data_IF_155927558457
#
_entry.id   IF_155927558457
#
_cell.length_a   1.000
_cell.length_b   1.000
_cell.length_c   1.000
_cell.angle_alpha   90.00
_cell.angle_beta   90.00
_cell.angle_gamma   90.00
#
_symmetry.space_group_name_H-M   'P 1'
#
loop_
_entity.id
_entity.type
_entity.pdbx_description
1 polymer ?
#
# COMPACT_ATOMS: atom_id res chain seq x y z
N UNK A 1 3.03 8.74 -1.71
CA UNK A 1 3.09 7.81 -1.21
C UNK A 1 2.47 8.03 0.50
N UNK A 2 1.97 9.19 0.67
CA UNK A 2 1.81 9.53 2.46
C UNK A 2 0.23 8.57 2.95
N UNK A 3 -0.15 8.31 2.39
CA UNK A 3 -1.39 7.82 2.70
C UNK A 3 -0.81 6.51 3.94
N UNK A 4 -1.89 6.06 4.72
CA UNK A 4 -1.89 5.08 5.90
C UNK A 4 -1.38 3.44 5.57
N UNK A 5 -0.87 3.28 4.22
CA UNK A 5 0.03 2.21 3.80
C UNK A 5 1.21 1.82 4.76
N UNK A 6 1.85 3.12 4.48
CA UNK A 6 3.48 3.03 5.35
C UNK A 6 2.44 1.92 7.10
N UNK A 7 1.71 2.53 7.52
CA UNK A 7 1.60 2.91 8.91
C UNK A 7 1.21 1.12 9.28
N UNK A 8 0.47 0.67 7.97
CA UNK A 8 -0.26 -0.44 7.52
C UNK A 8 1.09 -1.93 7.31
N UNK A 9 1.94 -1.43 6.88
CA UNK A 9 2.88 -2.22 6.36
C UNK A 9 3.95 -1.90 7.76
N UNK A 10 4.10 -1.68 8.59
CA UNK A 10 4.80 -1.34 9.49
C UNK A 10 4.46 -2.24 11.08
N UNK A 11 2.97 -2.29 10.97
CA UNK A 11 2.01 -2.91 12.01
C UNK A 11 2.01 -4.01 11.61
N UNK A 12 2.27 -4.71 10.28
CA UNK A 12 2.34 -6.18 9.88
C UNK A 12 3.59 -6.50 9.92
N UNK A 13 4.83 -5.61 10.06
CA UNK A 13 6.23 -6.12 9.36
C UNK A 13 6.98 -6.32 8.53
N UNK A 14 5.70 -5.76 7.78
CA UNK A 14 6.12 -5.55 6.08
C UNK A 14 6.80 -4.74 5.29
N UNK A 15 7.79 -4.96 4.36
CA UNK A 15 7.77 -3.79 3.65
C UNK A 15 7.13 -2.92 2.75
N UNK A 16 7.08 -1.30 2.74
CA UNK A 16 5.66 -0.53 2.01
C UNK A 16 5.61 -1.35 0.70
N UNK A 17 7.14 -1.13 -0.15
CA UNK A 17 7.03 -1.85 -1.37
C UNK A 17 6.19 -3.00 -1.41
N UNK A 18 6.89 -4.10 -0.69
CA UNK A 18 5.96 -5.16 -0.91
C UNK A 18 4.82 -5.19 -0.67
N UNK A 19 4.12 -4.83 0.33
CA UNK A 19 2.39 -4.96 0.71
C UNK A 19 2.17 -3.74 -0.42
N UNK A 20 2.47 -2.94 -1.64
CA UNK A 20 2.09 -1.91 -2.29
C UNK A 20 1.60 -3.13 -3.43
N UNK A 21 2.98 -4.03 -3.96
CA UNK A 21 3.80 -4.67 -5.02
C UNK A 21 1.85 -5.78 -4.73
N UNK A 22 1.85 -6.85 -3.18
CA UNK A 22 0.88 -7.69 -3.11
C UNK A 22 -0.44 -7.14 -3.13
N UNK A 23 -0.68 -6.07 -2.97
CA UNK A 23 -2.44 -5.58 -3.17
C UNK A 23 -2.40 -4.99 -5.03
N UNK A 24 -1.72 -4.76 -5.59
CA UNK A 24 -1.56 -4.38 -6.53
C UNK A 24 -1.85 -5.94 -7.87
N UNK A 25 -1.25 -6.91 -6.94
CA UNK A 25 -1.58 -8.01 -7.47
C UNK A 25 -3.11 -8.42 -7.44
N UNK A 26 -3.40 -8.71 -6.26
CA UNK A 26 -4.47 -8.96 -5.90
C UNK A 26 -5.47 -7.80 -6.68
N UNK A 27 -5.19 -6.70 -7.48
CA UNK A 27 -6.34 -6.01 -7.56
C UNK A 27 -6.77 -4.28 -6.67
N UNK A 28 -6.28 -4.80 -5.43
CA UNK A 28 -6.73 -4.01 -4.44
C UNK A 28 -5.83 -2.63 -4.79
N UNK A 29 -6.75 -1.71 -5.49
CA UNK A 29 -6.50 -0.24 -5.25
C UNK A 29 -6.27 0.50 -3.96
N UNK A 30 -5.37 0.58 -2.73
CA UNK A 30 -5.58 1.59 -1.47
C UNK A 30 -5.44 2.67 -2.26
N UNK A 31 -6.79 3.03 -1.70
CA UNK A 31 -7.86 4.48 -2.08
C UNK A 31 -6.69 6.02 -1.88
N UNK A 32 -5.21 5.77 -2.27
CA UNK A 32 -4.48 6.74 -3.11
C UNK A 32 -5.51 7.21 -4.00
N UNK A 33 -5.86 8.56 -4.31
CA UNK A 33 -6.46 9.14 -5.56
C UNK A 33 -5.18 9.21 -5.99
N UNK A 34 -4.86 8.54 -7.17
CA UNK A 34 -4.17 8.60 -8.14
C UNK A 34 -4.98 9.94 -9.13
N UNK A 35 -4.73 11.21 -8.61
CA UNK A 35 -5.13 12.02 -9.15
C UNK A 35 -3.91 12.34 -9.69
N UNK A 36 -3.56 11.76 -11.41
CA UNK A 36 -3.10 12.18 -12.53
C UNK A 36 -3.21 10.79 -13.39
#
# INVERSE_FOLDING_TARGET
FNGNISRTAEFIGMERSALHRKLKALGISTGVRQDT
#
